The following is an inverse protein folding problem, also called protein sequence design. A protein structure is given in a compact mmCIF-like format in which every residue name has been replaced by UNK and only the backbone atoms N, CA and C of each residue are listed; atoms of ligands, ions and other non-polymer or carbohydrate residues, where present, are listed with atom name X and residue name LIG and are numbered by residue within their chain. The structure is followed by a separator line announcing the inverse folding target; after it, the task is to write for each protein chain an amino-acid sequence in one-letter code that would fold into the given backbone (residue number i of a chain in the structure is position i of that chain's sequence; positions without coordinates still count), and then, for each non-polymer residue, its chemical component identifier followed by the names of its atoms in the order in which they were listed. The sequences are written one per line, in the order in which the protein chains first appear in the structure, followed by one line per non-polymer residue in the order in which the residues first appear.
data_IF_796197754150
#
_entry.id   IF_796197754150
#
_cell.length_a   1.000
_cell.length_b   1.000
_cell.length_c   1.000
_cell.angle_alpha   90.00
_cell.angle_beta   90.00
_cell.angle_gamma   90.00
#
_symmetry.space_group_name_H-M   'P 1'
#
loop_
_entity.id
_entity.type
_entity.pdbx_description
1 polymer ?
#
# COMPACT_ATOMS: atom_id res chain seq x y z
N UNK A 1 -6.81 45.73 -28.85
CA UNK A 1 -6.02 45.75 -27.77
C UNK A 1 -6.70 44.65 -26.35
N UNK A 2 -6.97 43.04 -26.19
CA UNK A 2 -7.51 42.52 -25.26
C UNK A 2 -6.48 41.50 -25.36
N UNK A 3 -5.96 41.54 -24.12
CA UNK A 3 -5.13 41.13 -23.08
C UNK A 3 -5.63 39.48 -22.53
N UNK A 4 -5.50 38.51 -23.78
CA UNK A 4 -6.10 37.04 -22.93
C UNK A 4 -5.42 36.49 -22.18
N UNK A 5 -5.98 36.59 -20.92
CA UNK A 5 -5.64 35.68 -19.44
C UNK A 5 -5.90 34.29 -19.71
N UNK A 6 -4.42 33.80 -20.47
CA UNK A 6 -4.45 31.83 -20.65
C UNK A 6 -4.13 31.63 -19.26
N UNK A 7 -4.77 31.89 -17.78
CA UNK A 7 -4.62 31.07 -16.07
C UNK A 7 -5.41 29.52 -16.91
N UNK A 8 -4.03 29.25 -16.85
CA UNK A 8 -4.12 27.41 -16.80
C UNK A 8 -4.91 27.26 -16.02
N UNK A 9 -5.52 26.83 -16.20
CA UNK A 9 -6.76 25.91 -15.11
C UNK A 9 -6.36 24.65 -14.73
N UNK A 10 -5.32 24.77 -13.40
CA UNK A 10 -4.90 23.46 -13.00
C UNK A 10 -6.00 22.61 -12.01
N UNK A 11 -6.35 21.54 -12.97
CA UNK A 11 -7.76 21.34 -12.56
C UNK A 11 -7.19 20.37 -11.18
N UNK A 12 -8.39 21.48 -10.07
CA UNK A 12 -8.54 21.34 -8.48
C UNK A 12 -9.35 20.19 -8.73
N UNK A 13 -8.43 19.06 -8.35
CA UNK A 13 -9.17 18.21 -8.05
C UNK A 13 -9.97 18.08 -6.87
N UNK A 14 -11.15 17.94 -6.80
CA UNK A 14 -12.21 18.20 -5.91
C UNK A 14 -11.89 16.70 -5.39
N UNK A 15 -11.60 16.99 -3.92
CA UNK A 15 -12.01 15.84 -3.11
C UNK A 15 -13.27 16.58 -2.31
N UNK A 16 -14.52 15.69 -2.51
CA UNK A 16 -15.79 15.83 -1.80
C UNK A 16 -15.82 15.47 -0.34
N UNK A 17 -16.84 15.80 0.38
CA UNK A 17 -17.09 15.52 1.70
C UNK A 17 -16.61 13.81 2.34
N UNK A 18 -16.32 14.08 3.26
CA UNK A 18 -16.14 12.46 3.80
C UNK A 18 -17.64 11.69 3.37
N UNK A 19 -17.09 10.61 3.45
CA UNK A 19 -18.37 9.27 3.25
C UNK A 19 -18.70 8.30 4.05
N UNK A 20 -18.66 9.48 5.56
CA UNK A 20 -19.41 8.71 6.74
C UNK A 20 -19.70 9.81 7.35
N UNK A 21 -20.88 10.31 8.33
CA UNK A 21 -21.26 10.68 9.37
C UNK A 21 -20.25 11.06 10.42
N UNK A 22 -19.88 11.71 11.07
CA UNK A 22 -18.89 11.98 12.49
C UNK A 22 -17.46 11.15 11.61
N UNK A 23 -17.16 11.56 10.35
CA UNK A 23 -15.72 11.60 9.86
C UNK A 23 -15.09 11.94 10.98
N UNK A 24 -14.76 13.27 11.87
CA UNK A 24 -13.45 13.90 12.02
C UNK A 24 -13.77 12.95 13.31
N UNK A 25 -14.03 12.19 14.30
CA UNK A 25 -13.96 11.43 15.59
C UNK A 25 -13.95 9.97 14.60
N UNK A 26 -14.10 9.72 13.50
CA UNK A 26 -13.29 8.43 12.95
C UNK A 26 -12.09 8.32 12.94
N UNK A 27 -11.67 9.32 12.37
CA UNK A 27 -10.01 9.89 11.79
C UNK A 27 -9.44 9.79 13.08
N UNK A 28 -9.78 10.60 14.16
CA UNK A 28 -8.88 10.79 15.37
C UNK A 28 -9.18 9.21 16.07
N UNK A 29 -9.90 8.58 15.88
CA UNK A 29 -9.68 6.91 16.77
C UNK A 29 -9.17 6.39 15.48
N UNK A 30 -9.45 6.02 14.57
CA UNK A 30 -9.03 4.78 13.43
C UNK A 30 -7.64 5.41 12.52
N UNK A 31 -7.07 6.78 12.86
CA UNK A 31 -6.25 7.62 11.94
C UNK A 31 -6.37 6.94 10.25
N UNK A 32 -7.89 7.17 10.04
CA UNK A 32 -7.98 7.09 8.49
C UNK A 32 -9.34 8.21 8.11
N UNK A 33 -9.31 8.55 7.00
CA UNK A 33 -9.86 9.38 6.42
C UNK A 33 -10.48 9.16 5.54
N UNK A 34 -11.99 8.68 5.22
CA UNK A 34 -12.78 7.91 4.16
C UNK A 34 -13.37 9.17 3.32
N UNK A 35 -12.54 9.25 1.62
CA UNK A 35 -13.26 10.38 1.11
C UNK A 35 -13.72 9.83 0.11
N UNK A 36 -14.20 10.61 -0.83
CA UNK A 36 -14.44 10.38 -2.48
C UNK A 36 -14.05 11.73 -3.13
N UNK A 37 -13.99 11.10 -4.21
CA UNK A 37 -13.45 12.22 -5.46
C UNK A 37 -14.86 12.10 -6.81
N UNK A 38 -15.29 13.61 -6.22
CA UNK A 38 -16.71 13.74 -6.70
C UNK A 38 -16.85 13.72 -8.14
N UNK A 39 -15.88 13.79 -8.61
CA UNK A 39 -15.98 13.70 -10.55
C UNK A 39 -15.73 12.39 -11.10
N UNK A 40 -15.52 11.55 -10.30
CA UNK A 40 -15.37 10.56 -10.92
C UNK A 40 -16.29 9.32 -9.74
N UNK A 41 -16.28 9.01 -8.64
CA UNK A 41 -16.94 8.25 -7.61
C UNK A 41 -15.83 7.92 -7.11
N UNK A 42 -14.26 7.93 -7.33
CA UNK A 42 -13.50 6.88 -6.86
C UNK A 42 -13.27 7.31 -4.88
N UNK A 43 -12.99 5.76 -4.37
CA UNK A 43 -13.12 6.34 -3.13
C UNK A 43 -11.16 6.38 -2.60
N UNK A 44 -10.94 7.45 -1.39
CA UNK A 44 -10.33 7.84 -1.33
C UNK A 44 -9.67 7.92 0.14
N UNK A 45 -9.26 6.65 0.47
CA UNK A 45 -8.90 5.84 2.36
C UNK A 45 -7.39 6.50 2.41
N UNK A 46 -7.57 7.80 3.51
CA UNK A 46 -6.14 8.49 4.04
C UNK A 46 -5.87 8.10 4.82
N UNK A 47 -4.92 7.23 4.97
CA UNK A 47 -4.53 7.00 6.81
C UNK A 47 -2.89 7.89 7.10
N UNK A 48 -3.56 8.55 8.14
CA UNK A 48 -2.62 9.17 8.94
C UNK A 48 -1.60 7.87 9.76
N UNK A 49 -0.11 8.60 9.08
CA UNK A 49 0.99 7.67 9.30
C UNK A 49 1.60 8.60 10.88
N UNK A 50 1.08 7.33 11.68
CA UNK A 50 1.63 7.47 13.14
C UNK A 50 2.37 6.82 14.18
N UNK A 51 2.83 5.20 13.02
CA UNK A 51 4.15 4.79 13.45
C UNK A 51 5.51 4.96 13.01
N UNK A 52 6.40 5.03 13.79
CA UNK A 52 7.75 5.38 12.92
C UNK A 52 7.93 4.78 11.47
N UNK A 53 7.52 3.26 11.50
CA UNK A 53 7.57 2.65 10.14
C UNK A 53 6.47 3.32 8.97
N UNK A 54 5.12 3.39 9.38
CA UNK A 54 4.84 4.40 8.48
C UNK A 54 5.42 5.64 8.19
N UNK A 55 5.69 6.62 9.21
CA UNK A 55 6.68 7.75 8.68
C UNK A 55 8.04 7.68 7.88
N UNK A 56 8.42 6.62 7.89
CA UNK A 56 9.88 6.28 7.45
C UNK A 56 9.21 5.94 6.14
N UNK A 57 8.16 5.01 6.24
CA UNK A 57 7.91 4.40 4.39
C UNK A 57 7.54 5.53 3.86
N UNK A 58 6.92 6.67 4.08
CA UNK A 58 6.45 8.24 3.42
C UNK A 58 7.73 8.64 3.13
N UNK A 59 8.73 8.84 3.95
CA UNK A 59 10.23 9.44 3.86
C UNK A 59 11.09 8.56 2.34
N UNK A 60 10.98 7.69 2.58
CA UNK A 60 11.46 7.04 1.74
C UNK A 60 10.87 6.52 0.34
N UNK A 61 9.57 6.72 0.13
CA UNK A 61 9.16 6.63 -0.92
C UNK A 61 9.66 7.83 -2.26
N UNK A 62 9.37 6.99 -3.54
CA UNK A 62 9.98 6.90 -4.97
C UNK A 62 9.10 7.41 -5.51
N UNK A 63 8.98 8.35 -6.36
CA UNK A 63 8.13 9.19 -7.38
C UNK A 63 7.93 7.89 -8.30
N UNK A 64 6.73 7.63 -8.43
CA UNK A 64 5.93 7.09 -9.77
C UNK A 64 5.24 7.21 -10.68
N UNK A 65 4.99 7.26 -11.94
CA UNK A 65 4.18 7.89 -12.94
C UNK A 65 3.33 7.00 -13.49
N UNK A 66 2.03 7.53 -13.34
CA UNK A 66 1.00 6.76 -13.87
C UNK A 66 0.04 7.77 -14.70
N UNK A 67 0.55 7.55 -15.88
CA UNK A 67 0.41 8.40 -16.88
C UNK A 67 0.61 9.28 -17.04
N UNK A 68 -0.13 10.81 -16.98
CA UNK A 68 -0.03 12.17 -16.64
C UNK A 68 0.54 12.57 -15.47
N UNK A 69 0.07 12.02 -14.32
CA UNK A 69 0.67 12.03 -13.20
C UNK A 69 1.84 11.30 -12.63
N UNK A 70 1.98 11.63 -11.60
CA UNK A 70 3.67 11.23 -10.89
C UNK A 70 2.77 11.84 -9.01
N UNK A 71 3.61 10.60 -8.25
CA UNK A 71 3.15 10.48 -7.02
C UNK A 71 3.96 9.78 -6.26
N UNK A 72 4.16 9.96 -5.15
CA UNK A 72 5.12 9.41 -3.83
C UNK A 72 4.61 8.04 -3.68
N UNK A 73 5.59 6.62 -4.44
CA UNK A 73 4.58 5.23 -3.87
C UNK A 73 5.76 4.80 -3.02
N UNK A 74 5.45 4.28 -2.18
CA UNK A 74 5.95 3.37 -0.94
C UNK A 74 7.19 2.30 -1.89
N UNK A 75 8.09 1.83 -1.19
CA UNK A 75 8.76 0.85 -1.53
C UNK A 75 8.57 -0.73 -1.60
N UNK A 76 8.79 -1.38 -2.46
CA UNK A 76 8.17 -2.31 -2.64
C UNK A 76 8.53 -3.44 -1.06
N UNK A 77 9.74 -3.38 -0.32
CA UNK A 77 9.99 -3.89 1.03
C UNK A 77 8.54 -3.40 1.89
N UNK A 78 8.27 -1.94 1.87
CA UNK A 78 7.61 -1.59 2.81
C UNK A 78 5.76 -1.89 2.63
N UNK A 79 5.53 -2.10 1.11
CA UNK A 79 4.55 -2.46 0.55
C UNK A 79 4.32 -4.30 0.95
N UNK A 80 5.02 -4.88 1.02
CA UNK A 80 5.30 -6.19 1.59
C UNK A 80 4.80 -6.47 2.76
N UNK A 81 5.42 -5.12 3.97
CA UNK A 81 5.04 -5.74 5.28
C UNK A 81 3.96 -5.05 5.65
N UNK A 82 3.06 -3.49 5.01
CA UNK A 82 1.91 -3.15 5.22
C UNK A 82 0.84 -4.11 4.39
N UNK A 83 1.07 -5.70 3.76
CA UNK A 83 0.28 -6.65 3.56
C UNK A 83 0.38 -7.73 4.36
N UNK A 84 1.28 -8.07 4.66
CA UNK A 84 1.49 -8.87 5.34
C UNK A 84 1.04 -8.61 6.99
N UNK A 85 1.27 -7.59 6.78
CA UNK A 85 0.36 -6.97 8.51
C UNK A 85 -1.53 -7.25 8.51
N UNK A 86 -1.73 -6.20 6.99
CA UNK A 86 -3.34 -6.56 6.82
C UNK A 86 -3.68 -7.90 6.77
N UNK A 87 -2.40 -9.50 6.13
CA UNK A 87 -3.41 -10.42 6.18
C UNK A 87 -4.20 -10.86 5.67
N UNK A 88 -4.98 -10.24 4.90
CA UNK A 88 -6.59 -10.43 4.22
C UNK A 88 -5.97 -11.30 3.17
N UNK A 89 -6.74 -12.50 2.54
CA UNK A 89 -6.38 -13.17 1.57
C UNK A 89 -5.78 -12.42 0.13
N UNK A 90 -6.57 -11.83 -0.04
CA UNK A 90 -5.87 -10.52 -1.08
C UNK A 90 -4.68 -9.60 -1.13
N UNK A 91 -4.25 -9.50 0.41
CA UNK A 91 -3.18 -8.95 0.69
C UNK A 91 -1.84 -9.59 0.79
N UNK A 92 -1.52 -11.18 0.95
CA UNK A 92 -1.41 -12.37 0.54
C UNK A 92 -0.70 -12.62 -0.49
N UNK A 93 -1.84 -12.70 -1.54
CA UNK A 93 -1.74 -13.20 -2.85
C UNK A 93 -0.57 -11.53 -3.47
N UNK A 94 -0.97 -10.19 -3.15
CA UNK A 94 -0.19 -9.09 -3.67
C UNK A 94 1.13 -8.98 -2.81
N UNK A 95 1.12 -9.68 -2.05
CA UNK A 95 2.32 -9.41 -1.46
C UNK A 95 3.18 -10.81 -2.03
N UNK A 96 2.78 -11.76 -2.29
CA UNK A 96 3.40 -12.81 -2.60
C UNK A 96 3.90 -12.45 -4.09
N UNK A 97 2.96 -11.71 -5.05
CA UNK A 97 3.18 -11.24 -6.29
C UNK A 97 3.97 -9.65 -6.15
N UNK A 98 4.64 -9.04 -5.17
CA UNK A 98 5.51 -8.29 -5.23
C UNK A 98 6.89 -8.73 -5.10
N UNK A 99 7.21 -9.87 -4.40
CA UNK A 99 8.23 -10.60 -4.02
C UNK A 99 8.34 -11.84 -5.36
N UNK A 100 7.58 -11.96 -6.12
CA UNK A 100 8.05 -12.65 -7.67
C UNK A 100 8.75 -11.57 -8.52
N UNK A 101 7.54 -10.12 -8.43
CA UNK A 101 8.39 -9.25 -9.47
C UNK A 101 10.09 -8.81 -8.89
N UNK A 102 9.60 -8.26 -7.48
CA UNK A 102 10.95 -8.08 -6.73
C UNK A 102 11.96 -9.07 -5.83
N UNK A 103 13.06 -9.44 -6.57
CA UNK A 103 13.42 -10.82 -6.62
C UNK A 103 14.44 -10.63 -5.15
N UNK A 104 15.34 -9.10 -4.77
CA UNK A 104 15.70 -8.67 -4.43
C UNK A 104 15.37 -8.08 -2.82
N UNK A 105 14.32 -7.93 -2.39
CA UNK A 105 13.36 -7.75 -1.44
C UNK A 105 14.35 -8.11 -0.23
N UNK A 106 14.24 -7.49 0.56
CA UNK A 106 15.09 -7.77 1.94
C UNK A 106 14.09 -8.29 2.90
N UNK A 107 13.74 -10.03 2.55
CA UNK A 107 12.45 -10.22 3.34
C UNK A 107 12.93 -10.42 4.89
N UNK A 108 14.30 -10.36 5.29
CA UNK A 108 14.70 -10.18 6.82
C UNK A 108 14.49 -8.63 7.60
N UNK A 109 14.42 -7.84 6.15
CA UNK A 109 14.40 -6.16 6.89
C UNK A 109 12.63 -6.58 7.19
N UNK A 110 11.76 -6.70 6.27
CA UNK A 110 10.73 -6.68 5.97
C UNK A 110 10.31 -7.73 7.59
N UNK A 111 10.76 -8.77 7.59
CA UNK A 111 9.98 -9.60 9.37
C UNK A 111 10.56 -8.86 10.26
N UNK A 112 11.77 -7.90 10.49
CA UNK A 112 12.21 -7.40 11.83
C UNK A 112 11.05 -5.82 11.59
N UNK A 113 10.67 -5.58 10.99
CA UNK A 113 9.50 -4.58 10.72
C UNK A 113 8.20 -4.90 11.28
N UNK A 114 7.86 -6.13 10.37
CA UNK A 114 6.80 -6.44 11.05
C UNK A 114 7.12 -7.19 12.53
N UNK A 115 7.48 -7.62 13.13
CA UNK A 115 7.61 -7.82 14.22
C UNK A 115 8.09 -6.65 15.45
N UNK A 116 8.99 -5.75 15.25
CA UNK A 116 8.46 -4.43 15.36
C UNK A 116 6.94 -4.25 15.96
N UNK A 117 6.18 -3.78 14.98
CA UNK A 117 5.06 -3.39 14.87
C UNK A 117 3.94 -4.23 15.51
N UNK A 118 4.07 -5.72 15.50
CA UNK A 118 3.48 -6.81 16.23
C UNK A 118 4.10 -6.91 17.80
N UNK A 119 4.97 -6.07 18.31
CA UNK A 119 5.57 -6.20 19.57
C UNK A 119 4.56 -4.45 19.70
N UNK A 120 4.83 -3.70 19.26
CA UNK A 120 3.98 -2.22 19.41
C UNK A 120 2.57 -2.49 19.43
N UNK A 121 1.57 -3.61 18.83
CA UNK A 121 0.65 -3.48 18.86
C UNK A 121 0.11 -4.74 20.17
N UNK A 122 1.16 -5.32 20.91
CA UNK A 122 0.84 -5.97 21.54
C UNK A 122 -0.05 -7.04 20.97
N UNK A 123 0.33 -7.96 19.94
CA UNK A 123 -0.25 -8.69 18.83
C UNK A 123 0.67 -9.43 18.19
N UNK A 124 1.73 -10.37 18.93
CA UNK A 124 2.15 -11.27 18.22
C UNK A 124 1.86 -12.35 17.13
N UNK A 125 0.51 -12.18 16.77
CA UNK A 125 0.09 -12.94 15.59
C UNK A 125 0.41 -12.24 14.34
N UNK A 126 0.45 -10.97 14.56
CA UNK A 126 0.76 -10.03 13.48
C UNK A 126 2.08 -10.52 12.48
N UNK A 127 2.95 -11.15 13.49
CA UNK A 127 4.45 -11.69 12.91
C UNK A 127 4.32 -12.70 12.12
N UNK A 128 2.83 -13.84 11.94
CA UNK A 128 2.88 -14.92 11.03
C UNK A 128 2.24 -14.49 9.64
N UNK A 129 2.13 -13.30 9.67
CA UNK A 129 1.91 -12.41 8.27
C UNK A 129 2.64 -12.71 6.95
N UNK A 130 4.11 -12.54 7.90
CA UNK A 130 5.19 -12.65 6.16
C UNK A 130 5.28 -14.26 6.05
N UNK A 131 4.95 -15.04 6.75
CA UNK A 131 5.14 -16.61 7.03
C UNK A 131 3.85 -16.61 6.20
N UNK A 132 2.78 -16.59 6.07
CA UNK A 132 1.86 -16.96 5.12
C UNK A 132 2.02 -16.12 3.35
N UNK A 133 3.06 -14.78 3.70
CA UNK A 133 2.78 -14.45 2.30
C UNK A 133 4.65 -15.58 1.72
N UNK A 134 5.35 -15.59 2.38
CA UNK A 134 6.71 -16.80 2.04
C UNK A 134 6.18 -18.14 1.22
N UNK A 135 5.50 -18.65 2.13
CA UNK A 135 4.38 -19.65 1.72
C UNK A 135 3.83 -20.03 0.98
N UNK A 136 3.40 -18.37 0.38
CA UNK A 136 2.26 -18.44 -0.94
C UNK A 136 3.06 -18.13 -2.38
N UNK A 137 4.27 -17.22 -1.57
CA UNK A 137 4.74 -16.92 -2.97
C UNK A 137 5.98 -18.54 -3.56
N UNK A 138 6.46 -19.25 -2.42
CA UNK A 138 6.70 -20.49 -2.62
C UNK A 138 5.83 -21.33 -3.59
N UNK A 139 4.36 -21.34 -3.10
CA UNK A 139 3.23 -22.24 -3.69
C UNK A 139 3.42 -21.70 -5.11
N UNK A 140 3.03 -20.05 -5.56
CA UNK A 140 3.36 -19.83 -6.77
C UNK A 140 4.42 -20.62 -7.77
N UNK A 141 5.73 -20.09 -7.28
CA UNK A 141 6.68 -20.87 -8.00
C UNK A 141 6.84 -21.94 -8.40
N UNK A 142 6.57 -23.37 -7.32
CA UNK A 142 6.32 -24.43 -7.61
C UNK A 142 5.44 -24.98 -8.56
N UNK A 143 4.30 -24.16 -8.48
CA UNK A 143 3.39 -24.11 -10.17
C UNK A 143 3.71 -23.79 -11.22
N UNK A 144 4.29 -22.65 -11.56
CA UNK A 144 5.24 -22.44 -12.42
C UNK A 144 6.08 -23.28 -13.30
N UNK A 145 6.92 -23.74 -12.11
CA UNK A 145 8.04 -24.64 -12.28
C UNK A 145 7.80 -26.21 -12.95
N UNK A 146 6.14 -26.82 -12.46
CA UNK A 146 5.44 -27.67 -13.09
C UNK A 146 4.57 -27.56 -14.65
N UNK A 147 4.25 -26.39 -14.61
CA UNK A 147 3.79 -26.28 -15.97
C UNK A 147 4.60 -25.71 -17.08
N UNK A 148 6.19 -25.07 -16.54
CA UNK A 148 7.16 -25.15 -17.97
C UNK A 148 7.30 -26.78 -17.93
N UNK A 149 7.65 -27.36 -17.26
CA UNK A 149 8.25 -28.94 -17.08
C UNK A 149 7.57 -29.64 -17.63
N UNK A 150 6.51 -29.41 -17.83
CA UNK A 150 5.12 -30.42 -18.50
C UNK A 150 5.04 -30.04 -20.18
N UNK A 151 5.35 -28.77 -20.84
CA UNK A 151 5.70 -28.19 -22.03
C UNK A 151 6.41 -28.95 -22.71
N UNK A 152 7.68 -29.49 -22.57
CA UNK A 152 8.53 -30.13 -22.80
C UNK A 152 8.12 -31.74 -23.20
#
# INVERSE_FOLDING_TARGET
MGDGDHRTRRGQGRVGPPRIEGAEAFANENFVLLLRHVPTGVDLDLSFGWTDFEREAIKSSTPASYGRASCPMARAEDLVVFKALAARPKDIEDAAALILMHPTIDLARAGRRLADLAALAEEPALAEGLEQVIARTRAVRKAASKRSGAAE
#
